data_IF_728187462196
#
_entry.id   IF_728187462196
#
_cell.length_a   1.000
_cell.length_b   1.000
_cell.length_c   1.000
_cell.angle_alpha   90.00
_cell.angle_beta   90.00
_cell.angle_gamma   90.00
#
_symmetry.space_group_name_H-M   'P 1'
#
loop_
_entity.id
_entity.type
_entity.pdbx_description
1 polymer ?
#
# COMPACT_ATOMS: atom_id res chain seq x y z
N UNK A 1 17.93 -22.09 -16.14
CA UNK A 1 17.72 -21.10 -17.20
C UNK A 1 17.24 -20.00 -16.19
N UNK A 2 18.36 -19.34 -16.12
CA UNK A 2 18.16 -17.81 -14.82
C UNK A 2 17.68 -16.27 -15.61
N UNK A 3 16.11 -16.44 -15.50
CA UNK A 3 15.81 -15.34 -16.14
C UNK A 3 16.13 -14.13 -15.28
N UNK A 4 17.17 -13.39 -16.23
CA UNK A 4 17.04 -11.97 -15.76
C UNK A 4 16.07 -11.02 -15.77
N UNK A 5 15.28 -11.05 -14.94
CA UNK A 5 14.07 -9.58 -15.05
C UNK A 5 14.50 -8.30 -14.56
N UNK A 6 15.67 -7.53 -15.48
CA UNK A 6 15.99 -6.28 -15.32
C UNK A 6 13.85 -5.30 -15.76
N UNK A 7 13.82 -5.38 -14.47
CA UNK A 7 12.06 -5.21 -14.57
C UNK A 7 11.95 -3.52 -13.75
N UNK A 8 12.52 -2.12 -14.19
CA UNK A 8 12.44 -1.11 -13.41
C UNK A 8 10.66 -0.48 -14.35
N UNK A 9 10.32 -1.34 -15.02
CA UNK A 9 9.19 -0.55 -15.51
C UNK A 9 7.88 -0.89 -14.73
N UNK A 10 7.74 -1.50 -13.90
CA UNK A 10 6.56 -1.71 -13.16
C UNK A 10 6.77 -1.06 -11.41
N UNK A 11 6.12 -0.45 -11.11
CA UNK A 11 5.74 -0.19 -9.64
C UNK A 11 4.57 -0.71 -9.14
N UNK A 12 4.97 -1.15 -8.01
CA UNK A 12 2.96 -1.38 -7.21
C UNK A 12 2.97 -0.97 -6.33
N UNK A 13 1.37 -0.45 -6.22
CA UNK A 13 0.84 0.59 -5.05
C UNK A 13 -0.09 -0.02 -4.33
N UNK A 14 0.25 0.26 -3.13
CA UNK A 14 -1.02 -0.63 -2.17
C UNK A 14 -1.63 0.19 -1.74
N UNK A 15 -2.78 0.22 -1.78
CA UNK A 15 -4.35 0.93 -1.86
C UNK A 15 -4.66 0.92 -0.31
N UNK A 16 -4.20 1.92 0.34
CA UNK A 16 -4.85 1.88 1.64
C UNK A 16 -5.64 3.26 2.17
N UNK A 17 -6.21 3.61 1.22
CA UNK A 17 -6.83 5.12 1.70
C UNK A 17 -8.72 4.75 1.40
N UNK A 18 -9.45 5.23 1.72
CA UNK A 18 -11.12 5.76 1.02
C UNK A 18 -11.13 4.84 3.01
N UNK A 19 -12.46 5.24 3.18
CA UNK A 19 -13.24 5.20 4.49
C UNK A 19 -13.97 3.42 4.83
N UNK A 20 -13.07 3.41 5.49
CA UNK A 20 -13.67 1.82 6.17
C UNK A 20 -15.06 1.20 6.43
N UNK A 21 -16.45 1.67 5.69
CA UNK A 21 -17.65 1.68 6.04
C UNK A 21 -17.93 0.30 6.21
N UNK A 22 -17.71 -0.92 6.05
CA UNK A 22 -17.57 -2.57 6.35
C UNK A 22 -16.70 -3.14 6.49
N UNK A 23 -15.59 -2.85 6.98
CA UNK A 23 -14.30 -3.29 7.85
C UNK A 23 -13.81 -1.71 8.47
N UNK A 24 -14.53 -1.34 9.23
CA UNK A 24 -13.12 -0.45 10.38
C UNK A 24 -12.15 -0.97 10.83
N UNK A 25 -10.71 0.29 10.66
CA UNK A 25 -9.58 -0.05 11.45
C UNK A 25 -8.69 -1.30 10.42
N UNK A 26 -9.21 -1.44 9.26
CA UNK A 26 -8.66 -2.77 8.42
C UNK A 26 -7.39 -2.89 8.81
N UNK A 27 -6.71 -1.96 8.34
CA UNK A 27 -5.05 -2.19 7.96
C UNK A 27 -4.47 -2.19 9.12
N UNK A 28 -5.05 -2.35 10.70
CA UNK A 28 -4.26 -2.56 12.04
C UNK A 28 -5.13 -3.99 12.63
N UNK A 29 -6.08 -4.92 11.89
CA UNK A 29 -6.05 -6.07 11.89
C UNK A 29 -5.49 -6.93 11.94
N UNK A 30 -5.36 -7.91 13.25
CA UNK A 30 -4.64 -8.87 13.39
C UNK A 30 -4.34 -9.82 12.33
N UNK A 31 -3.38 -10.29 11.14
CA UNK A 31 -3.07 -11.10 10.17
C UNK A 31 -2.06 -12.31 11.13
N UNK A 32 -1.88 -12.87 11.78
CA UNK A 32 -1.14 -13.98 12.02
C UNK A 32 0.02 -13.16 13.13
N UNK A 33 -0.28 -12.06 14.25
CA UNK A 33 0.58 -11.18 15.19
C UNK A 33 0.94 -10.00 14.26
N UNK A 34 0.48 -9.72 13.22
CA UNK A 34 1.44 -8.56 12.24
C UNK A 34 0.01 -7.93 11.84
N UNK A 35 -0.21 -6.83 11.98
CA UNK A 35 -0.91 -5.48 11.15
C UNK A 35 -1.36 -6.11 9.78
N UNK A 36 -2.55 -6.09 9.42
CA UNK A 36 -3.07 -6.73 7.94
C UNK A 36 -2.14 -5.74 7.01
N UNK A 37 -2.01 -4.65 6.88
CA UNK A 37 -1.16 -4.09 6.18
C UNK A 37 0.59 -3.90 6.07
N UNK A 38 1.04 -4.27 7.07
CA UNK A 38 2.32 -5.20 7.10
C UNK A 38 2.31 -6.46 6.57
N UNK A 39 1.35 -7.30 6.52
CA UNK A 39 1.34 -8.79 5.96
C UNK A 39 1.33 -8.40 4.78
N UNK A 40 0.26 -7.52 4.27
CA UNK A 40 0.34 -7.33 2.44
C UNK A 40 1.72 -6.88 2.09
N UNK A 41 2.07 -5.67 2.70
CA UNK A 41 3.59 -5.22 2.25
C UNK A 41 4.70 -6.34 1.95
N UNK A 42 4.78 -7.24 3.18
CA UNK A 42 5.57 -8.08 3.79
C UNK A 42 5.49 -9.08 2.14
N UNK A 43 4.16 -9.66 1.71
CA UNK A 43 4.18 -10.70 1.09
C UNK A 43 4.73 -10.03 -0.17
N UNK A 44 4.69 -8.70 -0.69
CA UNK A 44 5.72 -7.93 -2.11
C UNK A 44 6.50 -8.34 -1.71
N UNK A 45 7.44 -7.64 -0.40
CA UNK A 45 8.71 -7.79 -0.27
C UNK A 45 9.72 -8.88 -0.49
N UNK A 46 8.72 -10.10 -0.19
CA UNK A 46 9.35 -11.43 -0.73
C UNK A 46 9.33 -11.63 -2.00
N UNK A 47 8.43 -11.23 -2.59
CA UNK A 47 8.79 -11.48 -4.23
C UNK A 47 9.55 -9.97 -4.91
N UNK A 48 9.54 -9.15 -4.27
CA UNK A 48 9.99 -7.39 -4.79
C UNK A 48 11.28 -7.12 -4.64
N UNK A 49 12.14 -8.23 -4.29
CA UNK A 49 13.72 -7.81 -4.35
C UNK A 49 13.81 -6.84 -5.44
N UNK A 50 13.17 -6.59 -6.81
CA UNK A 50 13.53 -5.90 -7.83
C UNK A 50 12.42 -4.66 -8.23
N UNK A 51 11.66 -4.41 -7.12
CA UNK A 51 10.14 -3.17 -7.44
C UNK A 51 9.71 -2.47 -6.94
N UNK A 52 9.80 -1.33 -7.08
CA UNK A 52 9.40 -0.10 -6.62
C UNK A 52 7.92 -0.12 -5.63
N UNK A 53 8.20 -0.36 -4.48
CA UNK A 53 6.57 -0.22 -3.28
C UNK A 53 6.21 1.23 -3.40
N UNK A 54 4.63 1.65 -3.50
CA UNK A 54 4.27 2.67 -2.39
C UNK A 54 2.82 2.11 -1.66
N UNK A 55 2.59 3.41 -0.77
CA UNK A 55 1.68 2.81 -0.26
C UNK A 55 0.75 3.89 -0.55
N UNK A 56 -0.54 4.32 -1.22
CA UNK A 56 -1.79 5.49 -1.64
C UNK A 56 -2.54 5.07 -0.07
N UNK A 57 -3.04 6.20 0.74
CA UNK A 57 -3.49 6.94 1.77
C UNK A 57 -4.65 7.73 1.65
N UNK A 58 -5.48 8.24 2.94
CA UNK A 58 -5.83 9.12 3.22
C UNK A 58 -4.82 9.64 4.10
N UNK A 59 -5.19 11.01 4.31
CA UNK A 59 -4.22 12.49 5.35
C UNK A 59 -3.91 11.87 6.57
N UNK A 60 -5.35 11.31 6.99
CA UNK A 60 -5.57 10.85 8.76
C UNK A 60 -4.18 9.88 8.77
N UNK A 61 -4.56 8.51 7.86
CA UNK A 61 -3.40 7.20 8.41
C UNK A 61 -2.25 7.51 7.76
N UNK A 62 -2.16 8.40 7.17
CA UNK A 62 -0.81 9.02 6.86
C UNK A 62 0.44 8.59 7.89
N UNK A 63 0.33 9.27 8.91
CA UNK A 63 1.21 8.70 10.29
C UNK A 63 1.05 7.89 10.65
N UNK A 64 0.53 6.90 11.02
CA UNK A 64 0.22 5.72 11.48
C UNK A 64 0.97 4.21 10.52
N UNK A 65 0.99 5.37 9.38
CA UNK A 65 1.37 3.91 8.21
C UNK A 65 3.00 4.25 8.00
N UNK A 66 3.03 5.84 7.95
CA UNK A 66 4.76 5.79 8.27
C UNK A 66 5.32 5.47 9.51
N UNK A 67 5.04 5.25 10.41
CA UNK A 67 5.69 4.71 11.92
C UNK A 67 5.48 2.91 11.69
N UNK A 68 4.52 2.85 10.68
CA UNK A 68 4.24 1.42 10.56
C UNK A 68 5.62 0.20 9.66
N UNK A 69 5.48 1.71 8.65
CA UNK A 69 6.22 0.72 7.37
C UNK A 69 7.61 1.62 6.98
N UNK A 70 8.49 1.35 6.12
CA UNK A 70 9.09 2.44 5.40
C UNK A 70 9.48 2.78 4.09
N UNK A 71 8.00 2.85 3.90
CA UNK A 71 8.06 2.69 2.91
C UNK A 71 6.90 4.47 1.88
N UNK A 72 7.30 4.90 1.08
CA UNK A 72 6.72 6.16 0.51
C UNK A 72 5.42 6.06 0.42
N UNK A 73 4.43 7.32 1.20
CA UNK A 73 3.32 7.63 1.12
C UNK A 73 2.72 8.17 0.06
N UNK A 74 1.88 8.32 -0.47
CA UNK A 74 0.94 9.40 -1.69
C UNK A 74 -0.47 9.31 -0.83
N UNK A 75 -0.43 10.57 -0.70
CA UNK A 75 -2.07 10.96 0.06
C UNK A 75 -2.61 11.36 -1.14
N UNK A 76 -3.57 10.55 -1.24
CA UNK A 76 -5.11 10.51 -1.86
C UNK A 76 -5.92 12.01 -1.73
N UNK A 77 -5.77 12.27 -3.36
CA UNK A 77 -6.36 13.77 -3.81
C UNK A 77 -7.44 13.51 -3.74
N UNK A 78 -8.69 12.73 -4.34
CA UNK A 78 -9.83 12.07 -4.53
C UNK A 78 -10.72 11.40 -3.65
N UNK A 79 -11.14 12.39 -2.42
CA UNK A 79 -11.44 11.49 -1.47
C UNK A 79 -13.10 11.07 -1.81
N UNK A 80 -13.59 10.29 -1.59
CA UNK A 80 -15.01 9.35 -1.71
C UNK A 80 -15.21 9.32 -2.86
N UNK A 81 -13.76 8.63 -3.57
CA UNK A 81 -14.00 8.60 -5.16
C UNK A 81 -13.32 7.09 -5.62
N UNK A 82 -13.65 6.14 -4.67
CA UNK A 82 -13.31 5.14 -4.39
C UNK A 82 -11.72 4.61 -4.61
N UNK A 83 -11.50 3.49 -5.45
CA UNK A 83 -10.33 2.67 -5.94
C UNK A 83 -9.56 3.79 -6.71
N UNK A 84 -9.90 3.92 -7.78
CA UNK A 84 -10.01 4.94 -8.74
C UNK A 84 -9.41 6.33 -8.58
N UNK A 85 -10.15 6.99 -7.70
CA UNK A 85 -9.48 8.15 -7.25
C UNK A 85 -8.33 7.89 -6.60
N UNK A 86 -8.05 6.66 -5.93
CA UNK A 86 -6.79 6.65 -5.33
C UNK A 86 -5.54 6.66 -6.38
N UNK A 87 -5.80 5.60 -7.58
CA UNK A 87 -5.21 5.03 -8.27
C UNK A 87 -4.70 6.64 -8.79
N UNK A 88 -5.59 7.23 -9.64
CA UNK A 88 -5.34 8.56 -10.39
C UNK A 88 -4.63 9.42 -9.65
N UNK A 89 -4.11 8.96 -7.99
CA UNK A 89 -3.29 9.76 -6.90
C UNK A 89 -2.01 9.60 -7.80
N UNK A 90 -1.71 8.09 -7.77
CA UNK A 90 -0.51 7.52 -8.08
C UNK A 90 0.12 7.92 -9.81
N UNK A 91 -0.62 8.20 -10.36
CA UNK A 91 -0.54 8.55 -11.44
C UNK A 91 0.00 9.89 -12.20
#
# INVERSE_FOLDING_TARGET
MTRSAQNGDIAILILAGGEATRLPGKLMLDAGGVPLLARVYRNLVGEARTREVAIACNAMNRAGIAALLPVPTIVDRWPNRGPLGVMLTAM
#
